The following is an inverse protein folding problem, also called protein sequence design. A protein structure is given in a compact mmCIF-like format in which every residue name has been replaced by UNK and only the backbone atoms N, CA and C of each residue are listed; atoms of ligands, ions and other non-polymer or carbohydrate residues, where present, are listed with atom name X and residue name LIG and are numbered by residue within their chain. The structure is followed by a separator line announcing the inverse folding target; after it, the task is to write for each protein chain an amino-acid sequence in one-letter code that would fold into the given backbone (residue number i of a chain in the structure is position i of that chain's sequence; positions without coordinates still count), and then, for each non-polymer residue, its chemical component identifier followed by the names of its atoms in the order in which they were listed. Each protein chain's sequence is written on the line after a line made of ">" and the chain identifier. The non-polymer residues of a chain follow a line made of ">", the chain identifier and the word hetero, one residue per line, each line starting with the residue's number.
data_IF_170768974150
#
_entry.id   IF_170768974150
#
_cell.length_a   1.000
_cell.length_b   1.000
_cell.length_c   1.000
_cell.angle_alpha   90.00
_cell.angle_beta   90.00
_cell.angle_gamma   90.00
#
_symmetry.space_group_name_H-M   'P 1'
#
loop_
_entity.id
_entity.type
_entity.pdbx_description
1 polymer ?
#
# COMPACT_ATOMS: atom_id res chain seq x y z
N UNK A 1 6.64 -0.37 13.36
CA UNK A 1 7.38 -1.13 14.62
C UNK A 1 8.16 -2.27 13.64
N UNK A 2 7.84 -2.69 12.60
CA UNK A 2 8.95 -3.74 11.39
C UNK A 2 10.27 -2.61 11.58
N UNK A 3 10.80 -3.73 12.22
CA UNK A 3 12.76 -3.47 11.95
C UNK A 3 13.08 -3.04 13.11
N UNK A 4 12.64 -2.55 14.64
CA UNK A 4 12.79 -2.44 15.37
C UNK A 4 13.17 -3.67 16.52
N UNK A 5 12.98 -3.44 18.43
CA UNK A 5 12.62 -4.28 19.30
C UNK A 5 11.88 -4.69 19.30
N UNK A 6 10.63 -4.12 18.53
CA UNK A 6 8.90 -4.61 18.39
C UNK A 6 8.86 -5.59 16.93
N UNK A 7 9.94 -5.63 16.34
CA UNK A 7 9.82 -6.87 15.39
C UNK A 7 10.23 -8.52 15.92
N UNK A 8 11.16 -8.05 16.50
CA UNK A 8 11.72 -9.19 17.66
C UNK A 8 10.92 -9.73 18.23
N UNK A 9 10.17 -8.48 19.17
CA UNK A 9 8.95 -9.28 20.08
C UNK A 9 8.03 -9.93 19.21
N UNK A 10 7.94 -9.72 18.13
CA UNK A 10 6.83 -10.35 17.29
C UNK A 10 6.54 -11.79 16.64
N UNK A 11 8.11 -11.74 16.65
CA UNK A 11 8.93 -12.84 16.01
C UNK A 11 8.84 -14.22 17.22
N UNK A 12 9.00 -13.66 18.72
CA UNK A 12 9.49 -14.29 19.78
C UNK A 12 7.92 -15.01 20.06
N UNK A 13 6.86 -14.27 19.98
CA UNK A 13 5.55 -14.69 20.11
C UNK A 13 4.90 -15.51 19.61
N UNK A 14 5.40 -15.39 17.70
CA UNK A 14 5.26 -16.61 16.75
C UNK A 14 5.50 -18.01 17.55
N UNK A 15 7.50 -17.67 17.45
CA UNK A 15 8.13 -18.82 18.13
C UNK A 15 7.65 -19.55 19.30
N UNK A 16 6.94 -18.82 20.20
CA UNK A 16 6.59 -19.23 21.57
C UNK A 16 5.00 -19.42 21.63
N UNK A 17 4.04 -19.77 20.25
CA UNK A 17 2.83 -19.90 20.16
C UNK A 17 2.37 -20.42 19.00
N UNK A 18 0.97 -21.11 18.92
CA UNK A 18 0.54 -21.60 18.13
C UNK A 18 0.30 -20.42 16.73
N UNK A 19 0.99 -19.08 16.79
CA UNK A 19 0.83 -18.74 15.57
C UNK A 19 1.68 -18.62 14.47
N UNK A 20 1.74 -18.35 13.14
CA UNK A 20 2.20 -19.22 11.90
C UNK A 20 2.52 -18.31 11.24
N UNK A 21 1.87 -16.86 10.94
CA UNK A 21 1.97 -16.20 9.58
C UNK A 21 1.47 -14.66 10.53
N UNK A 22 1.77 -13.76 9.59
CA UNK A 22 2.47 -12.07 9.96
C UNK A 22 1.91 -11.48 8.77
N UNK A 23 0.83 -10.83 9.20
CA UNK A 23 0.03 -9.41 8.23
C UNK A 23 1.61 -8.47 8.36
N UNK A 24 1.96 -7.68 6.78
CA UNK A 24 2.85 -6.86 7.05
C UNK A 24 2.44 -5.88 5.75
N UNK A 25 2.32 -4.48 6.51
CA UNK A 25 1.58 -3.51 5.28
C UNK A 25 3.01 -3.49 4.22
N UNK A 26 2.68 -3.70 3.34
CA UNK A 26 3.27 -2.93 2.30
C UNK A 26 2.78 -1.45 1.54
N UNK A 27 1.96 -1.41 1.68
CA UNK A 27 1.49 0.08 1.23
C UNK A 27 0.15 -0.27 2.35
N UNK A 28 0.23 1.19 3.55
CA UNK A 28 -0.11 1.77 4.44
C UNK A 28 -1.89 2.58 3.73
N UNK A 29 -2.10 2.32 5.01
CA UNK A 29 -3.53 3.64 5.23
C UNK A 29 -3.76 4.98 4.71
N UNK A 30 -2.54 5.84 5.07
CA UNK A 30 -1.53 7.19 4.52
C UNK A 30 -1.36 7.15 3.08
N UNK A 31 -0.93 5.50 2.51
CA UNK A 31 -0.28 5.85 1.21
C UNK A 31 0.86 5.92 1.00
N UNK A 32 1.74 5.39 2.35
CA UNK A 32 2.68 5.09 2.40
C UNK A 32 3.31 3.44 1.76
N UNK A 33 4.27 3.30 0.66
CA UNK A 33 5.00 2.27 0.73
C UNK A 33 6.58 2.18 2.01
N UNK A 34 6.03 0.79 3.01
CA UNK A 34 6.77 1.07 4.39
C UNK A 34 7.59 0.87 4.52
N UNK A 35 8.72 0.39 3.15
CA UNK A 35 9.76 0.23 2.91
C UNK A 35 10.58 1.02 2.20
N UNK A 36 11.80 1.02 1.94
CA UNK A 36 13.10 1.84 1.04
C UNK A 36 13.31 0.30 -0.09
N UNK A 37 12.83 0.66 -1.20
CA UNK A 37 13.65 -0.34 -1.94
C UNK A 37 15.20 0.06 -2.30
N UNK A 38 15.80 -0.79 -1.69
CA UNK A 38 17.48 -0.57 -2.54
C UNK A 38 17.73 -1.09 -3.55
N UNK A 39 17.12 -1.95 -3.89
CA UNK A 39 17.24 -2.60 -5.35
C UNK A 39 17.05 -1.76 -6.37
N UNK A 40 17.81 -0.79 -7.27
CA UNK A 40 17.59 -0.12 -8.46
C UNK A 40 16.65 -0.95 -9.46
N UNK A 41 16.50 -2.31 -9.59
CA UNK A 41 16.17 -2.79 -10.78
C UNK A 41 14.62 -2.91 -10.52
N UNK A 42 14.28 -2.86 -8.82
CA UNK A 42 12.56 -2.89 -8.94
C UNK A 42 12.22 -1.56 -8.81
N UNK A 43 12.86 -0.52 -9.08
CA UNK A 43 12.32 0.57 -8.68
C UNK A 43 12.09 1.42 -10.14
N UNK A 44 13.18 0.77 -10.80
CA UNK A 44 13.16 1.14 -12.23
C UNK A 44 11.79 0.90 -12.67
N UNK A 45 10.85 0.01 -12.84
CA UNK A 45 9.86 -0.53 -13.15
C UNK A 45 8.43 0.34 -12.65
N UNK A 46 8.97 0.72 -11.47
CA UNK A 46 7.32 1.71 -11.15
C UNK A 46 7.60 2.83 -10.93
N UNK A 47 7.66 3.64 -12.13
CA UNK A 47 7.53 5.09 -12.27
C UNK A 47 7.22 5.91 -11.78
N UNK A 48 5.82 5.71 -10.65
CA UNK A 48 5.35 6.17 -9.69
C UNK A 48 5.77 5.92 -8.56
N UNK A 49 6.75 4.82 -8.26
CA UNK A 49 7.36 5.23 -7.18
C UNK A 49 8.15 6.59 -7.11
N UNK A 50 8.66 6.69 -7.94
CA UNK A 50 10.02 7.48 -7.55
C UNK A 50 9.22 9.09 -7.20
N UNK A 51 7.83 9.56 -8.21
CA UNK A 51 7.17 10.63 -7.85
C UNK A 51 6.59 10.49 -6.30
N UNK A 52 6.35 9.40 -5.61
CA UNK A 52 6.11 9.01 -4.49
C UNK A 52 7.22 9.15 -3.38
N UNK A 53 8.24 8.54 -3.81
CA UNK A 53 9.75 8.69 -3.04
C UNK A 53 9.93 9.81 -2.46
N UNK A 54 10.46 11.33 -3.39
CA UNK A 54 10.06 12.29 -2.73
C UNK A 54 9.33 13.03 -1.68
N UNK A 55 7.89 12.19 -2.05
CA UNK A 55 6.99 12.71 -1.11
C UNK A 55 6.97 12.18 0.37
N UNK A 56 7.21 10.70 0.43
CA UNK A 56 7.59 10.08 1.14
C UNK A 56 8.98 10.26 2.09
N UNK A 57 10.01 11.14 1.44
CA UNK A 57 11.12 11.01 1.71
C UNK A 57 11.34 11.24 3.77
N UNK A 58 10.09 11.02 4.45
CA UNK A 58 10.33 11.14 6.08
C UNK A 58 10.21 9.91 6.50
N UNK A 59 9.13 9.00 5.67
CA UNK A 59 8.46 7.77 6.34
C UNK A 59 8.76 6.69 6.20
N UNK A 60 9.55 5.76 6.73
CA UNK A 60 9.95 4.66 6.33
C UNK A 60 9.90 4.03 7.91
N UNK A 61 9.25 3.00 7.90
CA UNK A 61 9.00 2.07 9.00
C UNK A 61 9.66 0.57 8.99
N UNK A 62 10.04 0.38 7.80
CA UNK A 62 11.32 -0.85 7.77
C UNK A 62 12.54 -0.34 6.68
N UNK A 63 13.75 -0.64 7.65
CA UNK A 63 14.71 -0.08 7.61
C UNK A 63 15.29 -0.99 6.40
N UNK A 64 14.88 -2.23 6.08
CA UNK A 64 15.73 -3.35 5.69
C UNK A 64 14.87 -4.60 5.19
N UNK A 65 14.10 -4.03 4.34
CA UNK A 65 12.95 -5.54 3.83
C UNK A 65 13.83 -6.75 3.45
N UNK A 66 14.86 -7.08 2.95
CA UNK A 66 15.17 -8.11 2.17
C UNK A 66 16.11 -9.08 3.54
N UNK A 67 16.56 -8.33 4.71
CA UNK A 67 16.52 -8.68 5.85
C UNK A 67 15.79 -9.01 6.75
N UNK A 68 14.64 -8.63 6.75
CA UNK A 68 13.75 -8.89 7.69
C UNK A 68 12.78 -10.06 7.23
N UNK A 69 12.48 -9.95 5.48
CA UNK A 69 11.63 -11.31 5.01
C UNK A 69 12.93 -12.66 4.91
N UNK A 70 14.18 -12.32 5.16
CA UNK A 70 15.07 -13.44 5.94
C UNK A 70 15.06 -14.05 6.52
N UNK A 71 14.53 -13.32 8.08
CA UNK A 71 14.64 -13.78 9.77
C UNK A 71 13.20 -14.07 9.38
N UNK A 72 11.89 -13.82 8.94
CA UNK A 72 10.79 -13.99 9.03
C UNK A 72 10.63 -15.71 8.41
N UNK A 73 11.50 -15.92 7.11
CA UNK A 73 11.71 -16.73 6.53
C UNK A 73 12.22 -18.47 7.65
N UNK A 74 13.73 -17.74 8.11
CA UNK A 74 14.11 -18.84 8.97
C UNK A 74 13.84 -18.93 10.00
N UNK A 75 12.71 -18.23 10.60
CA UNK A 75 11.38 -18.77 11.80
C UNK A 75 10.05 -18.89 10.83
N UNK A 76 10.14 -19.45 9.57
CA UNK A 76 9.19 -20.75 9.01
C UNK A 76 7.60 -19.58 9.15
N UNK A 77 8.11 -18.13 9.63
CA UNK A 77 6.58 -17.79 9.28
C UNK A 77 6.09 -17.61 7.62
N UNK A 78 4.80 -17.74 7.62
CA UNK A 78 4.13 -17.09 6.38
C UNK A 78 3.49 -15.93 6.53
N UNK A 79 4.31 -15.19 5.36
CA UNK A 79 4.22 -13.74 5.19
C UNK A 79 3.50 -13.34 4.25
N UNK A 80 2.02 -12.67 4.59
CA UNK A 80 1.07 -11.56 4.18
C UNK A 80 1.38 -10.37 4.08
N UNK A 81 1.44 -9.91 2.52
CA UNK A 81 1.90 -8.29 2.44
C UNK A 81 -0.07 -7.78 2.02
N UNK A 82 0.41 -7.19 2.64
CA UNK A 82 -0.57 -6.13 2.94
C UNK A 82 -0.94 -4.72 1.63
N UNK A 83 -1.57 -4.55 0.96
CA UNK A 83 -1.62 -3.77 0.28
C UNK A 83 -2.83 -2.76 0.29
N UNK A 84 -3.02 -1.64 0.95
CA UNK A 84 -4.16 -0.54 0.67
C UNK A 84 -4.51 -0.45 -0.65
N UNK A 85 -5.58 -0.52 -1.26
CA UNK A 85 -5.73 -0.23 -2.67
C UNK A 85 -5.71 1.42 -3.02
N UNK A 86 -6.94 1.02 -2.76
CA UNK A 86 -7.73 2.55 -3.37
C UNK A 86 -7.79 4.10 -2.17
N UNK A 87 -7.72 3.79 -1.24
CA UNK A 87 -7.16 4.94 -0.05
C UNK A 87 -6.00 5.62 -0.01
N UNK A 88 -5.73 6.19 -0.90
CA UNK A 88 -4.19 6.69 -1.21
C UNK A 88 -3.74 8.11 -1.16
N UNK A 89 -3.73 8.80 -0.01
CA UNK A 89 -3.78 10.84 -0.40
C UNK A 89 -2.17 10.78 -0.67
N UNK A 90 -1.40 9.74 -1.00
CA UNK A 90 -0.22 10.43 -1.09
C UNK A 90 -0.19 10.19 -3.18
N UNK A 91 -0.50 9.03 -3.76
CA UNK A 91 -0.99 9.30 -5.18
C UNK A 91 -2.27 10.01 -5.56
N UNK A 92 -3.03 10.33 -4.84
CA UNK A 92 -4.00 11.15 -5.21
C UNK A 92 -3.05 12.65 -4.91
N UNK A 93 -2.85 12.69 -4.35
CA UNK A 93 -1.88 14.22 -4.32
C UNK A 93 -0.65 14.69 -5.32
N UNK A 94 -0.12 13.23 -5.49
CA UNK A 94 1.09 13.06 -6.99
C UNK A 94 0.75 13.04 -7.96
N UNK A 95 -0.78 12.74 -8.21
CA UNK A 95 -1.75 12.25 -9.72
C UNK A 95 -2.94 12.82 -9.32
N UNK A 96 -3.35 14.27 -9.65
CA UNK A 96 -4.65 14.53 -9.08
C UNK A 96 -5.66 13.89 -10.03
N UNK A 97 -5.18 13.61 -11.29
CA UNK A 97 -6.20 12.69 -12.31
C UNK A 97 -6.44 11.36 -11.43
N UNK A 98 -5.56 11.23 -11.17
CA UNK A 98 -6.44 9.55 -10.64
C UNK A 98 -7.07 9.53 -9.55
N UNK A 99 -7.25 10.92 -8.78
CA UNK A 99 -7.93 11.02 -7.64
C UNK A 99 -9.40 10.53 -7.77
N UNK A 100 -10.46 10.18 -6.86
CA UNK A 100 -11.74 10.04 -6.67
C UNK A 100 -12.18 11.67 -6.58
N UNK A 101 -12.58 12.59 -6.78
CA UNK A 101 -13.10 14.02 -7.28
C UNK A 101 -14.77 14.37 -7.12
N UNK A 102 -14.80 14.96 -6.54
CA UNK A 102 -16.29 15.70 -6.25
C UNK A 102 -16.42 16.33 -8.01
N UNK A 103 -17.94 16.56 -7.97
CA UNK A 103 -17.98 17.89 -9.39
C UNK A 103 -17.15 19.22 -9.18
N UNK A 104 -17.16 19.59 -8.03
CA UNK A 104 -16.17 20.81 -7.93
C UNK A 104 -14.89 20.49 -8.09
N UNK A 105 -14.39 19.37 -8.53
CA UNK A 105 -12.70 19.09 -8.66
C UNK A 105 -12.27 18.98 -7.58
N UNK A 106 -12.58 18.98 -6.42
CA UNK A 106 -11.61 18.73 -4.91
C UNK A 106 -11.84 17.01 -4.42
N UNK A 107 -11.21 16.68 -4.04
CA UNK A 107 -10.88 15.17 -3.54
C UNK A 107 -12.19 14.93 -2.94
N UNK A 108 -12.27 13.52 -3.09
CA UNK A 108 -13.07 13.18 -1.73
C UNK A 108 -12.11 12.30 -1.00
N UNK A 109 -12.64 12.93 0.22
CA UNK A 109 -11.86 12.39 1.33
C UNK A 109 -12.91 11.47 2.35
N UNK A 110 -12.21 10.67 3.15
CA UNK A 110 -12.98 9.87 4.43
C UNK A 110 -13.06 10.88 5.60
N UNK A 111 -13.57 10.45 6.30
CA UNK A 111 -13.81 11.08 7.57
C UNK A 111 -12.51 11.58 8.65
N UNK A 112 -11.69 11.21 8.23
CA UNK A 112 -10.24 11.67 8.63
C UNK A 112 -9.63 12.52 7.67
N UNK A 113 -10.09 13.06 6.29
CA UNK A 113 -9.55 13.74 5.58
C UNK A 113 -8.77 13.44 4.46
N UNK A 114 -8.57 11.86 4.57
CA UNK A 114 -7.52 11.38 3.86
C UNK A 114 -8.05 11.08 2.36
N UNK A 115 -7.40 11.82 1.61
CA UNK A 115 -8.14 11.57 0.18
C UNK A 115 -7.68 9.88 -0.59
N UNK A 116 -8.83 9.49 -1.45
CA UNK A 116 -9.10 8.25 -2.19
C UNK A 116 -8.55 8.84 -3.67
N UNK A 117 -8.14 7.47 -4.20
CA UNK A 117 -7.94 7.46 -6.13
C UNK A 117 -9.32 6.72 -6.30
N UNK A 118 -9.23 6.99 -7.78
CA UNK A 118 -10.77 6.66 -8.38
C UNK A 118 -10.16 5.19 -8.94
N UNK A 119 -11.36 4.18 -8.47
CA UNK A 119 -11.28 2.71 -8.40
C UNK A 119 -11.36 1.93 -9.86
N UNK A 120 -11.94 3.43 -10.94
CA UNK A 120 -12.26 2.80 -12.29
C UNK A 120 -10.83 3.18 -13.19
N UNK A 121 -9.57 3.93 -12.98
CA UNK A 121 -8.82 4.10 -13.11
C UNK A 121 -7.58 2.90 -13.53
N UNK A 122 -7.00 2.63 -14.90
CA UNK A 122 -6.72 1.51 -15.29
C UNK A 122 -5.09 1.68 -14.52
N UNK A 123 -4.94 2.71 -14.54
CA UNK A 123 -2.95 3.16 -14.18
C UNK A 123 -3.08 2.89 -12.79
N UNK A 124 -4.38 3.37 -12.00
CA UNK A 124 -3.93 2.57 -9.85
C UNK A 124 -4.04 1.08 -10.15
N UNK A 125 -4.74 0.55 -10.94
CA UNK A 125 -4.69 -0.81 -11.18
C UNK A 125 -3.12 -1.26 -11.50
N UNK A 126 -2.56 -0.51 -12.61
CA UNK A 126 -1.21 -1.32 -12.98
C UNK A 126 -0.17 -0.60 -11.94
N UNK A 127 -0.49 0.70 -10.64
CA UNK A 127 -0.14 0.62 -10.10
C UNK A 127 -0.12 -0.80 -8.45
N UNK A 128 -1.13 -1.11 -8.61
CA UNK A 128 -1.16 -2.00 -7.79
C UNK A 128 -0.80 -3.18 -7.47
N UNK A 129 -1.05 -3.50 -8.95
CA UNK A 129 -0.20 -4.76 -9.49
C UNK A 129 1.29 -5.07 -9.71
N UNK A 130 2.10 -3.59 -9.83
CA UNK A 130 3.22 -3.61 -9.85
C UNK A 130 4.00 -3.99 -7.93
N UNK A 131 3.03 -3.08 -7.21
CA UNK A 131 3.30 -3.40 -5.91
C UNK A 131 3.22 -4.53 -5.48
N UNK A 132 2.33 -5.36 -6.04
CA UNK A 132 2.04 -6.74 -5.74
C UNK A 132 3.18 -8.07 -6.19
N UNK A 133 3.69 -7.64 -7.43
CA UNK A 133 4.52 -8.25 -8.37
C UNK A 133 5.96 -7.86 -7.45
N UNK A 134 6.35 -6.59 -6.77
CA UNK A 134 7.33 -6.41 -5.81
C UNK A 134 7.23 -6.63 -4.43
N UNK A 135 6.58 -7.06 -3.94
CA UNK A 135 6.09 -7.72 -3.13
C UNK A 135 6.62 -9.24 -3.32
N UNK A 136 6.22 -10.12 -4.24
CA UNK A 136 6.19 -11.18 -4.60
C UNK A 136 8.08 -11.74 -4.94
N UNK A 137 8.21 -10.42 -5.73
CA UNK A 137 9.89 -10.76 -5.81
C UNK A 137 10.80 -10.37 -4.27
N UNK A 138 10.34 -9.83 -3.59
CA UNK A 138 10.57 -9.74 -2.09
C UNK A 138 10.22 -11.02 -0.74
N UNK A 139 9.66 -12.20 -1.77
CA UNK A 139 9.40 -13.48 -1.06
C UNK A 139 8.31 -13.17 -0.56
N UNK A 140 7.31 -12.76 -0.39
CA UNK A 140 5.78 -12.62 0.70
C UNK A 140 5.19 -13.83 -0.03
N UNK A 141 4.77 -14.63 0.70
CA UNK A 141 3.85 -15.78 0.78
C UNK A 141 2.59 -15.50 -0.13
N UNK A 142 1.80 -14.63 0.38
CA UNK A 142 0.77 -14.03 -0.07
C UNK A 142 0.46 -12.56 -0.14
N UNK A 143 -0.49 -11.92 -1.17
CA UNK A 143 -0.76 -10.84 -1.59
C UNK A 143 -2.29 -11.00 -0.82
N UNK A 144 -2.74 -9.77 -0.12
CA UNK A 144 -4.02 -9.43 0.66
C UNK A 144 -4.24 -7.59 0.34
N UNK A 145 -4.77 -7.28 -1.07
CA UNK A 145 -5.41 -6.34 -0.98
C UNK A 145 -6.98 -6.29 -0.09
N UNK A 146 -6.83 -4.64 0.60
CA UNK A 146 -7.50 -3.92 1.00
C UNK A 146 -8.11 -2.57 0.93
N UNK A 147 -8.91 -2.17 1.47
CA UNK A 147 -9.99 -1.05 0.98
C UNK A 147 -10.09 -1.40 -0.50
N UNK A 148 -10.62 -2.51 -0.94
CA UNK A 148 -11.10 -2.33 -2.51
C UNK A 148 -12.70 -2.05 -2.09
N UNK A 149 -12.81 -1.02 -2.08
CA UNK A 149 -14.15 -0.37 -2.13
C UNK A 149 -14.17 1.22 -2.21
N UNK A 150 -15.22 1.91 -2.51
CA UNK A 150 -15.20 3.26 -2.41
C UNK A 150 -15.65 4.07 -0.77
N UNK A 151 -14.88 5.01 -0.35
CA UNK A 151 -14.81 5.70 1.26
C UNK A 151 -16.32 5.43 1.76
N UNK A 152 -16.62 4.98 3.05
CA UNK A 152 -17.80 5.27 3.47
C UNK A 152 -18.16 6.45 3.20
N UNK A 153 -18.96 7.12 3.28
CA UNK A 153 -20.02 8.09 3.55
C UNK A 153 -19.78 8.94 2.22
N UNK A 154 -19.16 8.77 1.26
CA UNK A 154 -18.76 9.09 -0.02
C UNK A 154 -20.74 9.34 -0.42
N UNK A 155 -21.03 10.36 -0.65
CA UNK A 155 -22.57 10.65 -1.61
C UNK A 155 -22.84 9.66 -2.83
N UNK A 156 -23.58 9.02 -2.57
CA UNK A 156 -23.87 8.24 -4.14
C UNK A 156 -24.08 9.06 -5.54
N UNK A 157 -24.09 10.20 -4.69
CA UNK A 157 -24.17 11.38 -6.49
C UNK A 157 -23.05 11.19 -6.71
N UNK A 158 -21.86 11.81 -5.85
CA UNK A 158 -20.33 11.66 -5.83
C UNK A 158 -19.73 10.85 -6.89
N UNK A 159 -20.28 9.31 -6.49
CA UNK A 159 -20.27 7.71 -7.25
C UNK A 159 -20.64 8.26 -8.81
N UNK A 160 -21.93 8.36 -8.48
CA UNK A 160 -22.56 8.78 -10.27
C UNK A 160 -22.19 9.95 -11.08
N UNK A 161 -21.69 10.96 -10.48
CA UNK A 161 -21.54 12.22 -10.93
C UNK A 161 -20.09 11.95 -11.62
N UNK A 162 -18.68 11.15 -11.05
CA UNK A 162 -17.37 11.59 -11.44
C UNK A 162 -17.16 10.23 -12.23
N UNK A 163 -17.55 9.13 -12.00
CA UNK A 163 -17.18 7.64 -12.69
C UNK A 163 -18.45 7.80 -14.25
N UNK A 164 -17.40 8.06 -15.32
CA UNK A 164 -18.13 7.54 -16.74
C UNK A 164 -17.56 5.83 -16.41
N UNK A 165 -18.40 5.71 -16.24
CA UNK A 165 -18.17 3.68 -16.37
C UNK A 165 -18.13 3.39 -17.96
N UNK A 166 -17.01 3.44 -18.63
CA UNK A 166 -17.02 3.24 -20.12
C UNK A 166 -17.04 1.33 -19.85
N UNK A 167 -18.51 1.09 -20.65
CA UNK A 167 -18.44 -0.30 -20.41
C UNK A 167 -17.79 -1.09 -21.80
#
# INVERSE_FOLDING_TARGET
>A
KAGSAGMEELIGLVDETELNAMVIDVKNDEGNVTFRLTNEEITQNIPVLDQISEMQAGVRYIRDIQALMQELKDHNIYTIARIVCFKDPILAAARPELALTKPDGKPVTDANGLAWVNPYRQEVWEYLTELAEMAADLGFDEIQYDYVRFPVGADANVAAEGVQMDA
#
